data_IF_579201653306
#
_entry.id   IF_579201653306
#
_cell.length_a   1.000
_cell.length_b   1.000
_cell.length_c   1.000
_cell.angle_alpha   90.00
_cell.angle_beta   90.00
_cell.angle_gamma   90.00
#
_symmetry.space_group_name_H-M   'P 1'
#
loop_
_entity.id
_entity.type
_entity.pdbx_description
1 polymer ?
2 polymer ?
3 water ?
#
# COMPACT_ATOMS: atom_id res chain seq x y z
N UNK A 2 -7.54 10.02 -2.63
CA UNK A 2 -6.15 9.63 -2.87
C UNK A 2 -5.38 9.33 -1.57
N UNK A 3 -4.14 8.87 -1.74
CA UNK A 3 -3.30 8.55 -0.63
C UNK A 3 -2.43 9.77 -0.29
N UNK A 4 -2.55 10.23 0.94
CA UNK A 4 -1.80 11.39 1.40
C UNK A 4 -0.78 11.04 2.49
N UNK A 5 0.51 11.09 2.13
CA UNK A 5 1.60 10.78 3.06
C UNK A 5 1.71 11.77 4.22
N UNK A 6 1.95 11.26 5.43
CA UNK A 6 2.08 12.13 6.58
C UNK A 6 3.48 12.02 7.18
N UNK A 7 4.40 11.42 6.42
CA UNK A 7 5.79 11.23 6.86
C UNK A 7 6.54 10.24 5.96
N UNK A 8 7.86 10.37 5.89
CA UNK A 8 8.67 9.50 5.05
C UNK A 8 10.03 9.29 5.67
N UNK A 9 10.53 8.06 5.66
CA UNK A 9 11.84 7.79 6.26
C UNK A 9 12.48 6.52 5.73
N UNK A 10 13.79 6.41 5.86
CA UNK A 10 14.52 5.26 5.37
C UNK A 10 14.74 4.26 6.47
N UNK A 11 14.40 3.01 6.21
CA UNK A 11 14.56 1.98 7.22
C UNK A 11 14.61 0.64 6.58
N UNK A 12 15.12 -0.32 7.32
CA UNK A 12 15.20 -1.70 6.86
C UNK A 12 14.08 -2.38 7.61
N UNK A 13 13.04 -2.81 6.91
CA UNK A 13 11.92 -3.44 7.60
C UNK A 13 12.23 -4.90 7.86
N UNK A 15 11.04 -8.65 10.33
CA UNK A 15 10.03 -9.37 11.11
C UNK A 15 10.72 -10.19 12.19
N UNK A 16 10.21 -10.14 13.41
CA UNK A 16 10.81 -10.92 14.48
C UNK A 16 10.40 -12.38 14.39
N UNK A 17 11.36 -13.24 14.05
CA UNK A 17 11.12 -14.68 13.94
C UNK A 17 11.19 -15.37 15.30
N UNK A 18 10.04 -15.49 15.94
CA UNK A 18 9.93 -16.12 17.25
C UNK A 18 10.52 -17.52 17.28
N UNK A 19 10.43 -18.23 16.17
CA UNK A 19 10.97 -19.57 16.10
C UNK A 19 12.50 -19.52 16.01
N UNK A 20 13.03 -19.02 14.90
CA UNK A 20 14.48 -18.92 14.76
C UNK A 20 14.96 -18.01 15.88
N UNK A 21 13.99 -17.47 16.61
CA UNK A 21 14.24 -16.59 17.74
C UNK A 21 15.03 -15.34 17.32
N UNK A 22 15.24 -15.19 16.01
CA UNK A 22 16.00 -14.05 15.49
C UNK A 22 15.14 -13.02 14.77
N UNK A 23 15.73 -11.87 14.47
CA UNK A 23 15.06 -10.78 13.72
C UNK A 23 15.49 -11.00 12.28
N UNK A 24 14.52 -11.12 11.37
CA UNK A 24 14.83 -11.36 9.97
C UNK A 24 14.25 -10.31 9.05
N UNK A 25 14.92 -10.06 7.93
CA UNK A 25 14.48 -9.07 6.95
C UNK A 25 13.18 -9.57 6.35
N UNK A 26 12.29 -8.66 5.97
CA UNK A 26 11.00 -9.08 5.41
C UNK A 26 11.11 -9.64 3.98
N UNK A 27 12.14 -9.25 3.25
CA UNK A 27 12.33 -9.73 1.87
C UNK A 27 12.94 -11.15 1.82
N UNK A 33 17.98 -1.00 2.75
CA UNK A 33 17.04 0.11 3.14
C UNK A 33 15.90 0.32 2.15
N UNK A 34 14.72 0.67 2.66
CA UNK A 34 13.53 0.91 1.87
C UNK A 34 13.02 2.26 2.29
N UNK A 35 12.09 2.82 1.55
CA UNK A 35 11.56 4.10 1.93
C UNK A 35 10.29 3.79 2.66
N UNK A 36 10.15 4.35 3.87
CA UNK A 36 8.93 4.13 4.63
C UNK A 36 8.16 5.42 4.68
N UNK A 37 6.86 5.27 4.50
CA UNK A 37 5.89 6.36 4.46
C UNK A 37 4.66 5.90 5.21
N UNK A 38 3.97 6.83 5.85
CA UNK A 38 2.74 6.51 6.53
C UNK A 38 1.72 7.32 5.75
N UNK A 39 0.82 6.66 5.04
CA UNK A 39 -0.19 7.36 4.28
C UNK A 39 -1.50 7.38 5.01
N UNK A 40 -2.30 8.39 4.71
CA UNK A 40 -3.61 8.55 5.30
C UNK A 40 -4.66 8.69 4.21
N UNK A 41 -5.82 8.09 4.47
CA UNK A 41 -6.93 8.18 3.53
C UNK A 41 -8.01 8.96 4.25
N UNK A 42 -8.17 10.20 3.84
CA UNK A 42 -9.18 11.07 4.44
C UNK A 42 -10.55 10.53 4.11
N UNK A 43 -10.69 10.01 2.89
CA UNK A 43 -11.95 9.44 2.42
C UNK A 43 -12.19 8.07 3.05
N UNK A 44 -11.65 7.85 4.25
CA UNK A 44 -11.80 6.57 4.95
C UNK A 44 -11.15 6.62 6.33
N UNK A 45 -10.54 7.77 6.64
CA UNK A 45 -9.86 7.96 7.91
C UNK A 45 -9.13 6.66 8.20
N UNK A 46 -8.10 6.41 7.40
CA UNK A 46 -7.30 5.21 7.49
C UNK A 46 -5.84 5.59 7.43
N UNK A 47 -4.99 4.82 8.10
CA UNK A 47 -3.55 5.08 8.09
C UNK A 47 -2.84 3.79 7.74
N UNK A 48 -1.82 3.88 6.89
CA UNK A 48 -1.06 2.69 6.52
C UNK A 48 0.43 2.94 6.49
N UNK A 49 1.19 1.90 6.80
CA UNK A 49 2.65 1.98 6.76
C UNK A 49 2.95 1.26 5.44
N UNK A 50 3.56 1.96 4.50
CA UNK A 50 3.89 1.36 3.22
C UNK A 50 5.38 1.50 2.97
N UNK A 51 6.06 0.37 2.83
CA UNK A 51 7.49 0.41 2.59
C UNK A 51 7.76 0.00 1.16
N UNK A 52 8.49 0.82 0.43
CA UNK A 52 8.82 0.53 -0.97
C UNK A 52 10.34 0.35 -1.15
N UNK A 53 10.71 -0.58 -2.02
CA UNK A 53 12.12 -0.83 -2.31
C UNK A 53 12.53 0.29 -3.24
N UNK A 54 13.19 1.32 -2.74
CA UNK A 54 13.58 2.42 -3.60
C UNK A 54 14.56 1.99 -4.71
N UNK A 55 14.79 0.68 -4.84
CA UNK A 55 15.71 0.17 -5.86
C UNK A 55 14.93 -0.29 -7.06
N UNK A 56 14.05 -1.26 -6.83
CA UNK A 56 13.19 -1.81 -7.88
C UNK A 56 11.76 -1.37 -7.64
N UNK A 57 11.61 -0.40 -6.75
CA UNK A 57 10.33 0.20 -6.39
C UNK A 57 9.16 -0.74 -6.07
N UNK A 58 9.50 -1.90 -5.52
CA UNK A 58 8.52 -2.90 -5.13
C UNK A 58 8.10 -2.66 -3.67
N UNK A 59 6.82 -2.82 -3.38
CA UNK A 59 6.32 -2.61 -2.03
C UNK A 59 6.66 -3.82 -1.16
N UNK A 60 7.36 -3.59 -0.04
CA UNK A 60 7.74 -4.66 0.88
C UNK A 60 6.75 -4.79 2.04
N UNK A 61 6.09 -3.70 2.39
CA UNK A 61 5.14 -3.73 3.48
C UNK A 61 4.00 -2.73 3.18
N UNK A 62 2.78 -3.11 3.54
CA UNK A 62 1.60 -2.26 3.34
C UNK A 62 0.73 -2.62 4.53
N UNK A 63 1.09 -2.07 5.68
CA UNK A 63 0.44 -2.34 6.95
C UNK A 63 -0.51 -1.29 7.46
N UNK A 64 -1.67 -1.73 7.89
CA UNK A 64 -2.65 -0.80 8.45
C UNK A 64 -2.40 -0.63 9.93
N UNK A 65 -2.09 0.59 10.35
CA UNK A 65 -1.88 0.83 11.78
C UNK A 65 -3.30 0.80 12.36
N UNK A 66 -3.55 -0.23 13.18
CA UNK A 66 -4.86 -0.43 13.75
C UNK A 66 -5.16 0.34 15.06
N UNK A 67 -6.36 0.17 15.58
CA UNK A 67 -6.81 0.85 16.78
C UNK A 67 -6.04 0.57 18.10
N UNK A 68 -5.68 -0.68 18.36
CA UNK A 68 -4.96 -0.97 19.59
C UNK A 68 -3.50 -1.35 19.45
N UNK A 69 -2.92 -0.97 18.32
CA UNK A 69 -1.52 -1.27 18.01
C UNK A 69 -0.58 -0.79 19.11
N UNK A 70 0.54 -1.48 19.23
CA UNK A 70 1.54 -1.15 20.24
C UNK A 70 2.84 -0.82 19.53
N UNK A 71 3.22 0.46 19.54
CA UNK A 71 4.45 0.90 18.91
C UNK A 71 5.51 1.03 19.99
N UNK A 72 6.65 0.41 19.77
CA UNK A 72 7.74 0.47 20.74
C UNK A 72 9.01 0.99 20.07
N UNK A 73 9.62 2.00 20.69
CA UNK A 73 10.86 2.55 20.20
C UNK A 73 11.99 1.89 20.96
N UNK A 74 12.35 0.69 20.52
CA UNK A 74 13.41 -0.09 21.14
C UNK A 74 14.68 0.74 21.32
N UNK A 75 15.17 1.33 20.25
CA UNK A 75 16.37 2.15 20.32
C UNK A 75 16.16 3.42 19.49
N UNK A 76 17.07 4.39 19.59
CA UNK A 76 16.91 5.63 18.81
C UNK A 76 16.83 5.43 17.30
N UNK A 77 17.21 4.25 16.82
CA UNK A 77 17.15 3.94 15.40
C UNK A 77 16.46 2.60 15.14
N UNK A 78 15.82 2.06 16.17
CA UNK A 78 15.11 0.80 16.01
C UNK A 78 13.80 0.78 16.77
N UNK A 79 12.71 0.70 16.02
CA UNK A 79 11.38 0.71 16.61
C UNK A 79 10.62 -0.53 16.16
N UNK A 80 9.62 -0.94 16.93
CA UNK A 80 8.84 -2.12 16.58
C UNK A 80 7.37 -1.93 16.94
N UNK A 81 6.55 -2.86 16.51
CA UNK A 81 5.15 -2.76 16.84
C UNK A 81 4.53 -4.14 16.72
N UNK A 82 3.67 -4.47 17.67
CA UNK A 82 3.02 -5.76 17.70
C UNK A 82 1.58 -5.57 17.27
N UNK A 83 1.12 -6.41 16.35
CA UNK A 83 -0.25 -6.29 15.90
C UNK A 83 -1.13 -6.99 16.91
N UNK A 84 -0.87 -8.29 17.08
CA UNK A 84 -1.59 -9.13 18.01
C UNK A 84 -1.24 -10.55 17.67
N UNK A 85 -0.33 -10.74 16.73
CA UNK A 85 0.06 -12.08 16.35
C UNK A 85 1.41 -12.08 15.63
N UNK A 86 2.10 -10.95 15.68
CA UNK A 86 3.39 -10.81 15.01
C UNK A 86 3.98 -9.44 15.26
N UNK A 87 5.30 -9.39 15.38
CA UNK A 87 5.98 -8.13 15.63
C UNK A 87 6.89 -7.69 14.48
N UNK A 88 6.77 -6.40 14.16
CA UNK A 88 7.54 -5.77 13.11
C UNK A 88 8.49 -4.75 13.72
N UNK A 89 9.61 -4.52 13.05
CA UNK A 89 10.58 -3.56 13.53
C UNK A 89 11.20 -2.87 12.34
N UNK A 90 11.67 -1.65 12.55
CA UNK A 90 12.28 -0.89 11.50
C UNK A 90 13.63 -0.41 11.91
N UNK A 91 14.66 -0.83 11.20
CA UNK A 91 16.00 -0.39 11.53
C UNK A 91 16.18 0.87 10.70
N UNK A 92 16.09 2.04 11.35
CA UNK A 92 16.20 3.27 10.60
C UNK A 92 17.58 3.58 10.06
N UNK A 93 17.64 4.62 9.24
CA UNK A 93 18.91 4.99 8.64
C UNK A 93 19.50 6.11 9.45
N UNK A 94 18.69 6.73 10.30
CA UNK A 94 19.17 7.84 11.10
C UNK A 94 18.22 8.09 12.25
N UNK A 95 18.78 8.57 13.36
CA UNK A 95 17.96 8.88 14.52
C UNK A 95 16.90 9.88 14.08
N UNK A 96 17.33 10.89 13.33
CA UNK A 96 16.41 11.91 12.88
C UNK A 96 15.19 11.31 12.16
N UNK A 97 15.43 10.42 11.21
CA UNK A 97 14.31 9.82 10.49
C UNK A 97 13.44 8.95 11.40
N UNK A 98 14.04 8.47 12.47
CA UNK A 98 13.33 7.63 13.44
C UNK A 98 12.43 8.52 14.28
N UNK A 99 12.95 9.68 14.66
CA UNK A 99 12.21 10.66 15.45
C UNK A 99 11.01 11.08 14.63
N UNK A 100 11.24 11.31 13.35
CA UNK A 100 10.19 11.76 12.47
C UNK A 100 9.09 10.73 12.31
N UNK A 101 9.47 9.49 12.00
CA UNK A 101 8.50 8.43 11.81
C UNK A 101 7.68 8.09 13.07
N UNK A 102 8.30 8.20 14.24
CA UNK A 102 7.60 7.90 15.47
C UNK A 102 6.53 8.96 15.83
N UNK A 103 6.84 10.26 15.64
CA UNK A 103 5.87 11.33 15.92
C UNK A 103 4.61 11.10 15.06
N UNK A 104 4.82 10.74 13.79
CA UNK A 104 3.72 10.48 12.86
C UNK A 104 2.97 9.28 13.40
N UNK A 106 2.85 7.70 16.37
CA UNK A 106 2.09 7.96 17.58
C UNK A 106 0.90 8.85 17.28
N UNK A 107 1.11 9.91 16.48
CA UNK A 107 0.04 10.83 16.10
C UNK A 107 -1.11 10.05 15.42
N UNK A 108 -0.76 9.23 14.44
CA UNK A 108 -1.74 8.43 13.72
C UNK A 108 -2.48 7.52 14.66
N UNK A 109 -1.76 7.00 15.64
CA UNK A 109 -2.35 6.09 16.61
C UNK A 109 -3.32 6.87 17.50
N UNK A 110 -2.95 8.10 17.86
CA UNK A 110 -3.83 8.93 18.69
C UNK A 110 -5.14 9.10 17.95
N UNK A 111 -5.06 9.55 16.69
CA UNK A 111 -6.28 9.71 15.91
C UNK A 111 -7.03 8.37 15.91
N UNK A 113 -7.65 6.53 17.81
CA UNK A 113 -8.44 6.38 19.02
C UNK A 113 -9.15 7.69 19.42
N UNK B 2 5.08 -8.70 24.93
CA UNK B 2 6.09 -7.62 24.76
C UNK B 2 6.92 -7.83 23.50
N UNK B 3 7.87 -6.92 23.26
CA UNK B 3 8.74 -6.99 22.10
C UNK B 3 10.13 -7.45 22.51
N UNK B 4 10.72 -8.38 21.74
CA UNK B 4 12.04 -8.93 22.00
C UNK B 4 13.14 -7.86 22.02
N UNK B 5 14.40 -8.28 22.25
CA UNK B 5 15.48 -7.29 22.26
C UNK B 5 15.78 -7.02 20.81
N UNK B 6 16.13 -5.77 20.47
CA UNK B 6 16.43 -5.43 19.09
C UNK B 6 17.73 -6.11 18.69
N UNK B 7 18.06 -6.07 17.39
CA UNK B 7 19.30 -6.69 16.91
C UNK B 7 20.57 -6.18 17.62
N UNK B 8 21.70 -6.23 16.91
CA UNK B 8 23.03 -5.79 17.41
C UNK B 8 23.78 -6.95 18.04
N UNK C 2 5.33 -10.53 3.66
CA UNK C 2 5.64 -9.45 2.72
C UNK C 2 4.57 -9.30 1.63
N UNK C 3 4.75 -8.25 0.84
CA UNK C 3 3.85 -7.95 -0.26
C UNK C 3 4.40 -8.60 -1.52
N UNK C 4 3.57 -9.44 -2.15
CA UNK C 4 3.96 -10.16 -3.36
C UNK C 4 3.11 -9.76 -4.59
N UNK C 5 3.73 -9.05 -5.54
CA UNK C 5 3.06 -8.57 -6.76
C UNK C 5 2.65 -9.67 -7.73
N UNK C 6 1.42 -9.60 -8.22
CA UNK C 6 0.97 -10.61 -9.14
C UNK C 6 0.74 -10.00 -10.51
N UNK C 7 1.22 -8.77 -10.69
CA UNK C 7 1.10 -8.06 -11.98
C UNK C 7 1.50 -6.60 -11.90
N UNK C 8 1.95 -6.07 -13.03
CA UNK C 8 2.41 -4.68 -13.10
C UNK C 8 2.05 -4.04 -14.44
N UNK C 9 1.58 -2.79 -14.43
CA UNK C 9 1.22 -2.13 -15.69
C UNK C 9 1.15 -0.62 -15.54
N UNK C 10 1.32 0.09 -16.65
CA UNK C 10 1.29 1.55 -16.64
C UNK C 10 -0.10 2.07 -16.97
N UNK C 11 -0.61 2.96 -16.14
CA UNK C 11 -1.94 3.47 -16.36
C UNK C 11 -2.11 4.79 -15.67
N UNK C 12 -3.17 5.48 -16.05
CA UNK C 12 -3.51 6.77 -15.48
C UNK C 12 -4.74 6.49 -14.65
N UNK C 13 -4.60 6.55 -13.33
CA UNK C 13 -5.73 6.27 -12.47
C UNK C 13 -6.61 7.50 -12.32
N UNK C 15 -10.84 8.93 -11.14
CA UNK C 15 -12.09 8.73 -10.43
C UNK C 15 -13.23 9.37 -11.19
N UNK C 16 -14.34 8.64 -11.32
CA UNK C 16 -15.47 9.20 -12.03
C UNK C 16 -16.24 10.15 -11.13
N UNK C 17 -16.20 11.43 -11.47
CA UNK C 17 -16.91 12.46 -10.72
C UNK C 17 -18.36 12.57 -11.15
N UNK C 18 -19.22 11.84 -10.46
CA UNK C 18 -20.63 11.83 -10.76
C UNK C 18 -21.24 13.22 -10.79
N UNK C 19 -20.71 14.13 -9.97
CA UNK C 19 -21.26 15.49 -9.92
C UNK C 19 -20.82 16.27 -11.14
N UNK C 20 -19.52 16.47 -11.30
CA UNK C 20 -19.01 17.18 -12.45
C UNK C 20 -19.36 16.32 -13.65
N UNK C 21 -19.93 15.15 -13.36
CA UNK C 21 -20.34 14.20 -14.38
C UNK C 21 -19.17 13.82 -15.28
N UNK C 22 -17.96 14.25 -14.89
CA UNK C 22 -16.77 13.96 -15.68
C UNK C 22 -15.84 12.97 -15.01
N UNK C 23 -14.86 12.46 -15.76
CA UNK C 23 -13.86 11.52 -15.25
C UNK C 23 -12.69 12.39 -14.88
N UNK C 24 -12.24 12.32 -13.63
CA UNK C 24 -11.12 13.15 -13.21
C UNK C 24 -9.93 12.38 -12.68
N UNK C 25 -8.73 12.94 -12.84
CA UNK C 25 -7.51 12.28 -12.37
C UNK C 25 -7.53 12.18 -10.85
N UNK C 26 -6.95 11.14 -10.29
CA UNK C 26 -6.97 10.99 -8.84
C UNK C 26 -6.04 11.97 -8.11
N UNK C 27 -5.00 12.45 -8.79
CA UNK C 27 -4.08 13.40 -8.18
C UNK C 27 -4.67 14.82 -8.15
N UNK C 33 0.83 9.14 -16.16
CA UNK C 33 0.89 7.66 -15.95
C UNK C 33 1.58 7.29 -14.65
N UNK C 34 1.09 6.23 -14.01
CA UNK C 34 1.64 5.73 -12.76
C UNK C 34 1.91 4.25 -13.00
N UNK C 35 2.62 3.61 -12.07
CA UNK C 35 2.87 2.19 -12.22
C UNK C 35 1.83 1.48 -11.37
N UNK C 36 1.04 0.60 -11.97
CA UNK C 36 0.01 -0.12 -11.23
C UNK C 36 0.47 -1.53 -11.00
N UNK C 37 0.20 -2.02 -9.80
CA UNK C 37 0.59 -3.37 -9.41
C UNK C 37 -0.54 -3.87 -8.57
N UNK C 38 -0.71 -5.18 -8.55
CA UNK C 38 -1.72 -5.81 -7.72
C UNK C 38 -0.88 -6.69 -6.80
N UNK C 39 -0.85 -6.37 -5.51
CA UNK C 39 -0.07 -7.20 -4.58
C UNK C 39 -0.98 -8.13 -3.81
N UNK C 40 -0.38 -9.22 -3.37
CA UNK C 40 -1.10 -10.23 -2.61
C UNK C 40 -0.40 -10.50 -1.31
N UNK C 41 -1.17 -10.63 -0.24
CA UNK C 41 -0.62 -10.93 1.07
C UNK C 41 -1.01 -12.36 1.41
N UNK C 42 -0.06 -13.28 1.27
CA UNK C 42 -0.31 -14.68 1.56
C UNK C 42 -0.62 -14.84 3.03
N UNK C 43 0.08 -14.06 3.84
CA UNK C 43 -0.12 -14.07 5.29
C UNK C 43 -1.39 -13.32 5.67
N UNK C 44 -2.38 -13.33 4.79
CA UNK C 44 -3.65 -12.64 5.04
C UNK C 44 -4.65 -12.87 3.90
N UNK C 45 -4.19 -13.56 2.85
CA UNK C 45 -5.02 -13.82 1.68
C UNK C 45 -5.75 -12.54 1.36
N UNK C 46 -4.96 -11.53 0.99
CA UNK C 46 -5.42 -10.19 0.66
C UNK C 46 -4.83 -9.70 -0.66
N UNK C 47 -5.65 -9.01 -1.44
CA UNK C 47 -5.21 -8.46 -2.72
C UNK C 47 -5.45 -6.94 -2.73
N UNK C 48 -4.46 -6.19 -3.25
CA UNK C 48 -4.56 -4.75 -3.31
C UNK C 48 -4.07 -4.18 -4.62
N UNK C 49 -4.69 -3.10 -5.04
CA UNK C 49 -4.31 -2.38 -6.25
C UNK C 49 -3.50 -1.20 -5.70
N UNK C 50 -2.21 -1.17 -5.98
CA UNK C 50 -1.36 -0.08 -5.51
C UNK C 50 -0.76 0.69 -6.68
N UNK C 51 -1.10 1.97 -6.77
CA UNK C 51 -0.58 2.83 -7.82
C UNK C 51 0.46 3.81 -7.28
N UNK C 52 1.65 3.75 -7.86
CA UNK C 52 2.76 4.61 -7.48
C UNK C 52 3.16 5.59 -8.61
N UNK C 53 3.45 6.81 -8.22
CA UNK C 53 3.90 7.83 -9.17
C UNK C 53 5.35 7.51 -9.51
N UNK C 54 5.61 6.86 -10.64
CA UNK C 54 6.98 6.52 -11.03
C UNK C 54 7.86 7.75 -11.27
N UNK C 55 7.38 8.91 -10.83
CA UNK C 55 8.14 10.14 -10.96
C UNK C 55 8.74 10.52 -9.61
N UNK C 56 7.87 10.73 -8.63
CA UNK C 56 8.27 11.11 -7.29
C UNK C 56 7.97 9.94 -6.38
N UNK C 57 7.67 8.79 -6.99
CA UNK C 57 7.39 7.53 -6.29
C UNK C 57 6.40 7.59 -5.12
N UNK C 58 5.39 8.44 -5.26
CA UNK C 58 4.35 8.60 -4.26
C UNK C 58 3.21 7.67 -4.65
N UNK C 59 2.56 7.06 -3.66
CA UNK C 59 1.45 6.15 -3.89
C UNK C 59 0.19 6.96 -4.18
N UNK C 60 -0.46 6.72 -5.32
CA UNK C 60 -1.68 7.45 -5.66
C UNK C 60 -2.92 6.67 -5.29
N UNK C 61 -2.78 5.35 -5.25
CA UNK C 61 -3.92 4.52 -4.91
C UNK C 61 -3.42 3.25 -4.16
N UNK C 62 -4.18 2.78 -3.19
CA UNK C 62 -3.84 1.60 -2.40
C UNK C 62 -5.21 0.99 -2.08
N UNK C 63 -5.79 0.36 -3.10
CA UNK C 63 -7.15 -0.19 -3.06
C UNK C 63 -7.27 -1.69 -2.85
N UNK C 64 -8.11 -2.07 -1.89
CA UNK C 64 -8.33 -3.48 -1.62
C UNK C 64 -9.39 -4.02 -2.53
N UNK C 65 -9.04 -4.97 -3.38
CA UNK C 65 -10.06 -5.54 -4.25
C UNK C 65 -10.86 -6.43 -3.31
N UNK C 66 -12.10 -6.04 -3.09
CA UNK C 66 -12.98 -6.75 -2.17
C UNK C 66 -13.71 -7.97 -2.75
N UNK C 67 -14.55 -8.60 -1.94
CA UNK C 67 -15.31 -9.79 -2.31
C UNK C 67 -16.37 -9.64 -3.42
N UNK C 68 -17.13 -8.55 -3.42
CA UNK C 68 -18.14 -8.41 -4.47
C UNK C 68 -17.88 -7.30 -5.47
N UNK C 69 -16.62 -6.93 -5.63
CA UNK C 69 -16.22 -5.86 -6.55
C UNK C 69 -16.70 -6.14 -7.96
N UNK C 70 -16.88 -5.08 -8.74
CA UNK C 70 -17.33 -5.20 -10.12
C UNK C 70 -16.30 -4.55 -11.05
N UNK C 71 -15.56 -5.39 -11.76
CA UNK C 71 -14.54 -4.91 -12.68
C UNK C 71 -15.14 -4.86 -14.06
N UNK C 72 -15.02 -3.71 -14.72
CA UNK C 72 -15.53 -3.55 -16.07
C UNK C 72 -14.45 -3.06 -17.05
N UNK C 73 -14.29 -3.80 -18.14
CA UNK C 73 -13.29 -3.42 -19.13
C UNK C 73 -13.98 -2.58 -20.21
N UNK C 74 -14.17 -1.30 -19.90
CA UNK C 74 -14.83 -0.37 -20.81
C UNK C 74 -14.29 -0.44 -22.23
N UNK C 75 -12.98 -0.32 -22.37
CA UNK C 75 -12.35 -0.37 -23.68
C UNK C 75 -11.06 -1.14 -23.54
N UNK C 76 -10.43 -1.50 -24.67
CA UNK C 76 -9.17 -2.24 -24.66
C UNK C 76 -8.04 -1.61 -23.83
N UNK C 77 -8.18 -0.33 -23.56
CA UNK C 77 -7.20 0.37 -22.76
C UNK C 77 -7.82 1.17 -21.60
N UNK C 78 -9.11 0.95 -21.37
CA UNK C 78 -9.80 1.60 -20.28
C UNK C 78 -10.72 0.64 -19.53
N UNK C 79 -10.40 0.40 -18.25
CA UNK C 79 -11.18 -0.50 -17.39
C UNK C 79 -11.57 0.25 -16.12
N UNK C 80 -12.68 -0.15 -15.51
CA UNK C 80 -13.13 0.51 -14.30
C UNK C 80 -13.66 -0.51 -13.33
N UNK C 81 -13.99 -0.06 -12.13
CA UNK C 81 -14.52 -0.97 -11.12
C UNK C 81 -15.27 -0.17 -10.07
N UNK C 82 -16.44 -0.66 -9.69
CA UNK C 82 -17.25 0.01 -8.70
C UNK C 82 -17.12 -0.73 -7.36
N UNK C 83 -16.85 0.00 -6.29
CA UNK C 83 -16.73 -0.62 -4.98
C UNK C 83 -18.15 -0.86 -4.47
N UNK C 84 -18.90 0.23 -4.32
CA UNK C 84 -20.27 0.19 -3.85
C UNK C 84 -20.67 1.62 -3.53
N UNK C 85 -19.73 2.54 -3.75
CA UNK C 85 -19.98 3.94 -3.46
C UNK C 85 -19.07 4.87 -4.25
N UNK C 86 -18.47 4.35 -5.31
CA UNK C 86 -17.59 5.13 -6.13
C UNK C 86 -16.99 4.25 -7.20
N UNK C 87 -16.71 4.83 -8.35
CA UNK C 87 -16.12 4.06 -9.44
C UNK C 87 -14.73 4.56 -9.83
N UNK C 88 -13.82 3.61 -10.04
CA UNK C 88 -12.45 3.90 -10.43
C UNK C 88 -12.18 3.37 -11.82
N UNK C 89 -11.28 4.02 -12.53
CA UNK C 89 -10.95 3.57 -13.87
C UNK C 89 -9.47 3.79 -14.13
N UNK C 90 -8.92 2.95 -15.00
CA UNK C 90 -7.50 3.02 -15.35
C UNK C 90 -7.32 3.21 -16.84
N UNK C 91 -6.69 4.31 -17.22
CA UNK C 91 -6.43 4.54 -18.63
C UNK C 91 -5.07 3.92 -18.85
N UNK C 92 -5.04 2.76 -19.48
CA UNK C 92 -3.76 2.08 -19.67
C UNK C 92 -2.85 2.71 -20.70
N UNK C 93 -1.59 2.32 -20.68
CA UNK C 93 -0.64 2.87 -21.63
C UNK C 93 -0.60 1.98 -22.86
N UNK C 94 -1.25 0.84 -22.79
CA UNK C 94 -1.23 -0.06 -23.93
C UNK C 94 -2.22 -1.19 -23.71
N UNK C 95 -2.75 -1.70 -24.80
CA UNK C 95 -3.72 -2.79 -24.71
C UNK C 95 -3.08 -3.95 -23.99
N UNK C 96 -1.86 -4.29 -24.37
CA UNK C 96 -1.18 -5.39 -23.74
C UNK C 96 -1.19 -5.29 -22.21
N UNK C 97 -0.77 -4.16 -21.66
CA UNK C 97 -0.74 -3.97 -20.21
C UNK C 97 -2.14 -4.01 -19.62
N UNK C 98 -3.14 -3.73 -20.44
CA UNK C 98 -4.51 -3.76 -20.01
C UNK C 98 -4.93 -5.21 -19.88
N UNK C 99 -4.49 -6.01 -20.85
CA UNK C 99 -4.80 -7.43 -20.89
C UNK C 99 -4.19 -8.13 -19.70
N UNK C 100 -2.97 -7.71 -19.39
CA UNK C 100 -2.23 -8.29 -18.29
C UNK C 100 -2.87 -7.99 -16.94
N UNK C 101 -3.22 -6.73 -16.74
CA UNK C 101 -3.81 -6.31 -15.48
C UNK C 101 -5.20 -6.87 -15.25
N UNK C 102 -5.96 -7.10 -16.32
CA UNK C 102 -7.31 -7.64 -16.21
C UNK C 102 -7.29 -9.10 -15.83
N UNK C 103 -6.32 -9.87 -16.36
CA UNK C 103 -6.19 -11.31 -16.05
C UNK C 103 -5.89 -11.46 -14.55
N UNK C 104 -4.99 -10.63 -14.03
CA UNK C 104 -4.64 -10.63 -12.61
C UNK C 104 -5.88 -10.27 -11.83
N UNK C 106 -9.17 -10.22 -12.52
CA UNK C 106 -10.23 -11.23 -12.54
C UNK C 106 -9.81 -12.43 -11.73
N UNK C 107 -8.54 -12.81 -11.86
CA UNK C 107 -8.01 -13.94 -11.13
C UNK C 107 -8.13 -13.67 -9.62
N UNK C 108 -7.60 -12.54 -9.18
CA UNK C 108 -7.65 -12.11 -7.77
C UNK C 108 -9.08 -12.08 -7.25
N UNK C 109 -10.01 -11.68 -8.11
CA UNK C 109 -11.41 -11.63 -7.72
C UNK C 109 -11.94 -13.06 -7.58
N UNK C 110 -11.57 -13.95 -8.50
CA UNK C 110 -12.00 -15.35 -8.42
C UNK C 110 -11.61 -15.86 -7.04
N UNK C 111 -10.34 -15.77 -6.72
CA UNK C 111 -9.85 -16.20 -5.43
C UNK C 111 -10.74 -15.54 -4.37
N UNK C 113 -13.39 -15.09 -4.02
CA UNK C 113 -14.65 -15.80 -3.81
C UNK C 113 -14.44 -17.31 -3.88
N UNK D 3 -22.13 2.10 -14.38
CA UNK D 3 -20.80 2.46 -14.94
C UNK D 3 -20.92 3.62 -15.93
N UNK D 4 -20.01 4.59 -15.83
CA UNK D 4 -20.04 5.75 -16.73
C UNK D 4 -19.25 5.44 -18.00
N UNK D 5 -19.35 6.31 -19.03
CA UNK D 5 -18.61 6.05 -20.27
C UNK D 5 -17.13 6.41 -20.04
N UNK D 6 -16.20 5.66 -20.67
CA UNK D 6 -14.78 5.98 -20.47
C UNK D 6 -14.52 7.43 -20.83
N UNK D 7 -13.50 8.04 -20.22
CA UNK D 7 -13.18 9.44 -20.52
C UNK D 7 -13.01 9.63 -22.01
#
# INVERSE_FOLDING_TARGET
XSEQSICQARASVXVYDDTSKKWVPIKPGQQGFSRINIYHNTASSTFRVVGVKLQDQQVVINYSIVKGLKYNQATPTFHQWRDARQVYGLNFASKEEATTFSNAXLFALNIXNSQEGGPSTQRQVQNGPS
FEFPPPPTDEE
XSEQSICQARASVXVYDDTSKKWVPIKPGQQGFSRINIYHNTASSTFRVVGVKLQDQQVVINYSIVKGLKYNQATPTFHQWRDARQVYGLNFASKEEATTFSNAXLFALNIXNSQEGGPSTQRQVQNGPS
FEFPPPPTDEE
#
